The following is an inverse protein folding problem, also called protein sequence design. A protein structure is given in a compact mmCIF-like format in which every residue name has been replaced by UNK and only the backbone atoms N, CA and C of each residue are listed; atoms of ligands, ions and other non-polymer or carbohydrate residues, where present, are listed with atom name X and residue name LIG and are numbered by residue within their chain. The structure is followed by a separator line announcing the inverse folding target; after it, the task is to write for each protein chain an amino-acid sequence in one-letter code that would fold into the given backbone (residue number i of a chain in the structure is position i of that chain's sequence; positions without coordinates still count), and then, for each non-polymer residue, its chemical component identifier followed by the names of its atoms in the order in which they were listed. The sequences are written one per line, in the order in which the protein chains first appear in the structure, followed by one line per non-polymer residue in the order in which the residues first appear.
data_IF_121602284932
#
_entry.id   IF_121602284932
#
_cell.length_a   1.000
_cell.length_b   1.000
_cell.length_c   1.000
_cell.angle_alpha   90.00
_cell.angle_beta   90.00
_cell.angle_gamma   90.00
#
_symmetry.space_group_name_H-M   'P 1'
#
loop_
_entity.id
_entity.type
_entity.pdbx_description
1 polymer ?
#
# COMPACT_ATOMS: atom_id res chain seq x y z
N UNK A 1 9.74 11.50 -8.68
CA UNK A 1 9.01 9.93 -7.48
C UNK A 1 10.20 9.11 -7.44
N UNK A 2 10.60 8.33 -8.60
CA UNK A 2 11.88 7.44 -8.24
C UNK A 2 12.91 7.78 -7.43
N UNK A 3 13.62 9.37 -7.66
CA UNK A 3 14.73 9.56 -7.24
C UNK A 3 14.27 9.81 -5.56
N UNK A 4 13.22 9.72 -5.28
CA UNK A 4 12.81 10.27 -3.75
C UNK A 4 12.96 9.27 -3.09
N UNK A 5 12.43 7.99 -3.73
CA UNK A 5 11.98 6.71 -2.53
C UNK A 5 13.36 6.00 -2.84
N UNK A 6 14.73 6.43 -3.95
CA UNK A 6 15.70 5.71 -3.76
C UNK A 6 16.32 6.54 -3.27
N UNK A 7 16.28 7.89 -2.54
CA UNK A 7 17.08 8.38 -1.50
C UNK A 7 16.41 8.26 -0.04
N UNK A 8 15.33 7.66 0.21
CA UNK A 8 14.56 6.86 1.10
C UNK A 8 14.78 5.83 1.47
N UNK A 9 15.45 4.75 0.33
CA UNK A 9 15.34 3.33 0.40
C UNK A 9 15.23 2.74 1.78
N UNK A 10 16.54 2.72 2.12
CA UNK A 10 16.49 2.43 3.80
C UNK A 10 15.78 2.75 5.11
N UNK A 11 16.31 3.88 5.03
CA UNK A 11 14.80 4.93 6.11
C UNK A 11 13.57 3.67 5.80
N UNK A 12 13.29 3.77 4.96
CA UNK A 12 11.88 2.98 4.65
C UNK A 12 11.52 1.67 4.89
N UNK A 13 12.78 0.87 4.18
CA UNK A 13 12.30 -0.57 4.79
C UNK A 13 12.39 -0.51 6.31
N UNK A 14 13.59 0.14 7.07
CA UNK A 14 13.49 0.66 8.24
C UNK A 14 11.94 0.86 9.34
N UNK A 15 11.00 1.28 8.12
CA UNK A 15 9.55 2.04 8.96
C UNK A 15 8.94 0.54 9.43
N UNK A 16 8.99 -0.74 8.95
CA UNK A 16 8.54 -1.94 8.69
C UNK A 16 8.39 -2.01 10.32
N UNK A 17 9.10 -1.63 10.98
CA UNK A 17 9.27 -1.74 12.36
C UNK A 17 7.86 -0.99 12.98
N UNK A 18 7.57 -0.09 12.85
CA UNK A 18 6.50 0.74 13.14
C UNK A 18 5.05 -0.13 13.47
N UNK A 19 4.67 0.24 14.58
CA UNK A 19 3.59 -0.45 15.48
C UNK A 19 2.77 -0.78 14.63
N UNK A 20 1.96 0.68 13.67
CA UNK A 20 1.07 0.16 13.02
C UNK A 20 0.71 -0.36 12.14
N UNK A 21 2.24 -0.59 11.23
CA UNK A 21 2.71 -1.47 10.37
C UNK A 21 2.57 -3.01 10.58
N UNK A 22 2.89 -3.73 11.69
CA UNK A 22 3.35 -4.87 12.54
C UNK A 22 1.96 -5.29 12.58
N UNK A 23 0.98 -4.89 13.64
CA UNK A 23 -0.29 -5.08 14.30
C UNK A 23 -1.44 -4.70 13.32
N UNK A 24 -1.60 -3.70 12.32
CA UNK A 24 -2.68 -3.38 11.50
C UNK A 24 -2.58 -3.74 10.01
N UNK A 25 -1.87 -2.52 9.48
CA UNK A 25 -1.27 -2.85 7.99
C UNK A 25 -1.01 -3.96 7.41
N UNK A 26 0.06 -4.65 7.59
CA UNK A 26 0.08 -6.10 7.14
C UNK A 26 -1.14 -6.81 7.74
N UNK A 27 -1.64 -7.13 8.86
CA UNK A 27 -2.76 -8.17 9.23
C UNK A 27 -4.11 -7.37 8.70
N UNK A 28 -4.26 -6.48 8.08
CA UNK A 28 -5.82 -5.81 7.27
C UNK A 28 -5.42 -6.37 6.19
N UNK A 29 -3.79 -6.08 5.37
CA UNK A 29 -3.73 -6.46 4.19
C UNK A 29 -3.76 -8.05 3.64
N UNK A 30 -3.19 -8.68 4.36
CA UNK A 30 -3.67 -10.18 4.40
C UNK A 30 -4.43 -10.71 4.52
N UNK A 31 -5.44 -10.62 5.67
CA UNK A 31 -6.95 -10.57 5.75
C UNK A 31 -7.84 -10.28 4.32
N UNK A 32 -7.71 -9.04 3.98
CA UNK A 32 -8.46 -8.87 2.76
C UNK A 32 -7.77 -9.53 1.49
N UNK A 33 -6.83 -10.05 1.66
CA UNK A 33 -6.00 -10.92 -0.10
C UNK A 33 -6.77 -12.40 0.43
N UNK A 34 -6.65 -12.84 1.66
CA UNK A 34 -7.59 -13.80 1.93
C UNK A 34 -6.47 -15.29 1.17
N UNK A 35 -6.89 -16.34 0.98
CA UNK A 35 -6.05 -17.45 0.57
C UNK A 35 -5.96 -17.35 -0.41
N UNK A 36 -3.92 -17.67 -0.49
CA UNK A 36 -3.14 -16.89 -1.73
C UNK A 36 -2.69 -18.68 -2.24
N UNK A 37 -3.06 -20.10 -1.94
CA UNK A 37 -2.26 -20.67 -1.96
C UNK A 37 -2.45 -20.76 -3.80
N UNK A 38 -1.50 -21.33 -4.55
CA UNK A 38 -1.24 -21.91 -5.77
C UNK A 38 -2.05 -20.39 -6.67
N UNK A 39 -2.26 -19.09 -6.38
CA UNK A 39 -2.34 -18.22 -6.97
C UNK A 39 -1.33 -17.44 -7.76
N UNK A 40 -1.31 -16.71 -8.70
CA UNK A 40 -0.39 -15.95 -9.58
C UNK A 40 -0.51 -14.38 -9.00
N UNK A 41 0.03 -13.27 -8.34
CA UNK A 41 -0.29 -12.20 -7.93
C UNK A 41 0.94 -11.33 -8.57
N UNK A 42 0.36 -9.56 -8.92
CA UNK A 42 1.33 -9.45 -9.16
C UNK A 42 1.14 -7.97 -7.81
N UNK A 43 2.10 -7.61 -7.47
CA UNK A 43 2.47 -6.69 -6.09
C UNK A 43 3.15 -5.36 -6.84
N UNK A 44 1.92 -4.26 -6.97
CA UNK A 44 2.30 -2.76 -7.81
C UNK A 44 2.94 -1.84 -6.89
N UNK A 45 3.65 -1.04 -6.71
CA UNK A 45 4.36 -0.69 -5.81
C UNK A 45 5.12 -1.11 -4.62
N UNK A 46 5.97 -2.58 -5.27
CA UNK A 46 6.31 -3.60 -4.11
C UNK A 46 7.55 -3.16 -3.38
N UNK A 47 7.98 -1.92 -3.50
CA UNK A 47 9.03 -1.48 -2.70
C UNK A 47 10.47 -2.46 -3.02
N UNK A 48 10.76 -2.86 -1.81
CA UNK A 48 11.95 -3.61 -1.75
C UNK A 48 11.38 -4.98 -1.30
N UNK A 49 10.29 -5.21 -1.40
CA UNK A 49 9.66 -6.59 -1.66
C UNK A 49 9.19 -6.99 -0.15
N UNK A 50 8.99 -6.27 0.61
CA UNK A 50 8.22 -6.72 1.89
C UNK A 50 7.34 -7.62 2.01
N UNK A 51 5.96 -7.09 1.25
CA UNK A 51 5.18 -7.81 1.18
C UNK A 51 5.18 -8.70 0.04
N UNK A 52 5.62 -8.52 -0.81
CA UNK A 52 5.72 -9.61 -1.69
C UNK A 52 6.63 -10.82 -1.58
N UNK A 53 7.51 -10.74 -0.63
CA UNK A 53 8.02 -12.06 -0.05
C UNK A 53 7.06 -13.00 1.08
N UNK A 54 6.07 -11.97 1.67
CA UNK A 54 5.24 -12.70 2.49
C UNK A 54 4.39 -13.20 1.91
N UNK A 55 3.75 -12.88 0.70
CA UNK A 55 3.13 -13.13 0.04
C UNK A 55 3.07 -14.32 -0.56
N UNK A 56 4.40 -14.62 -1.39
CA UNK A 56 4.91 -16.34 -1.77
C UNK A 56 5.44 -16.89 -0.47
N UNK A 57 5.63 -16.57 0.55
CA UNK A 57 5.55 -17.60 1.87
C UNK A 57 4.24 -18.21 2.37
N UNK A 58 3.50 -17.33 2.00
CA UNK A 58 1.99 -18.05 1.99
C UNK A 58 1.49 -18.80 1.13
N UNK A 59 2.03 -19.35 0.10
CA UNK A 59 1.69 -20.32 -1.39
C UNK A 59 1.47 -19.67 -2.00
N UNK A 60 1.98 -18.85 -2.73
CA UNK A 60 1.16 -18.18 -4.15
C UNK A 60 2.38 -19.06 -4.96
N UNK A 61 1.98 -19.32 -6.21
CA UNK A 61 2.62 -19.74 -7.42
C UNK A 61 2.99 -19.19 -8.18
N UNK A 62 2.91 -17.69 -8.08
CA UNK A 62 3.72 -16.83 -8.81
C UNK A 62 3.71 -15.38 -8.16
N UNK A 63 4.65 -14.58 -8.04
CA UNK A 63 4.82 -13.29 -7.33
C UNK A 63 5.63 -12.73 -8.49
N UNK A 64 5.27 -11.30 -8.84
CA UNK A 64 5.47 -10.43 -9.78
C UNK A 64 5.90 -9.11 -8.63
N UNK A 65 6.71 -8.29 -8.71
CA UNK A 65 7.18 -7.32 -7.68
C UNK A 65 7.61 -6.01 -8.92
N UNK A 66 6.78 -5.12 -8.74
CA UNK A 66 6.76 -4.30 -9.23
C UNK A 66 7.23 -2.36 -8.99
N UNK A 67 8.25 -2.20 -8.95
CA UNK A 67 8.43 -0.47 -8.55
C UNK A 67 9.38 0.42 -9.51
N UNK A 68 8.48 1.70 -9.32
CA UNK A 68 9.57 2.96 -10.20
C UNK A 68 10.95 2.70 -9.64
N UNK A 69 11.41 2.73 -8.76
CA UNK A 69 12.50 3.21 -7.62
C UNK A 69 13.62 2.00 -8.13
N UNK A 70 14.55 2.25 -9.10
CA UNK A 70 16.29 0.82 -8.95
C UNK A 70 16.18 0.57 -7.77
N UNK A 71 16.52 1.79 -6.48
CA UNK A 71 17.12 1.26 -5.38
C UNK A 71 16.47 0.52 -4.90
N UNK A 72 14.73 0.53 -4.42
CA UNK A 72 13.93 -0.36 -4.06
C UNK A 72 13.84 -1.98 -4.57
N UNK A 73 14.08 -2.01 -6.15
CA UNK A 73 14.30 -3.18 -6.65
C UNK A 73 15.38 -3.87 -6.45
N UNK A 74 16.47 -2.83 -6.00
CA UNK A 74 17.62 -3.40 -5.91
C UNK A 74 17.51 -4.27 -4.71
N UNK A 75 17.08 -3.51 -3.73
CA UNK A 75 17.26 -4.35 -2.51
C UNK A 75 16.14 -5.65 -2.49
N UNK A 76 15.36 -5.37 -3.08
CA UNK A 76 14.36 -6.69 -3.04
C UNK A 76 15.25 -8.04 -3.92
N UNK A 77 15.53 -7.32 -4.71
CA UNK A 77 16.80 -8.54 -5.71
C UNK A 77 17.76 -9.08 -4.93
N UNK A 78 18.66 -8.21 -3.91
CA UNK A 78 19.24 -8.62 -2.62
C UNK A 78 19.07 -9.57 -1.91
N UNK A 79 17.83 -9.04 -1.26
CA UNK A 79 16.69 -10.12 -0.02
C UNK A 79 16.36 -11.71 -1.14
N UNK A 80 16.37 -11.60 -2.39
CA UNK A 80 15.76 -12.32 -3.12
C UNK A 80 16.95 -13.37 -3.56
N UNK A 81 18.26 -12.87 -3.86
CA UNK A 81 19.80 -13.69 -3.70
C UNK A 81 20.05 -14.12 -2.47
N UNK A 82 19.78 -13.53 -1.08
CA UNK A 82 19.82 -14.62 -0.04
C UNK A 82 19.22 -15.87 -0.06
N UNK A 83 17.11 -15.08 -0.04
CA UNK A 83 16.61 -16.34 0.08
C UNK A 83 15.53 -16.38 -1.24
N UNK A 84 15.72 -17.41 -2.29
CA UNK A 84 15.51 -17.29 -3.44
C UNK A 84 13.68 -18.14 -3.18
N UNK A 85 12.99 -17.35 -3.29
CA UNK A 85 11.90 -17.92 -3.63
C UNK A 85 10.65 -17.98 -5.09
N UNK A 86 11.91 -17.41 -6.22
CA UNK A 86 11.38 -17.22 -7.35
C UNK A 86 10.20 -16.39 -7.90
N UNK A 87 10.58 -14.88 -7.01
CA UNK A 87 10.01 -13.53 -7.59
C UNK A 87 10.76 -13.03 -8.63
N UNK A 88 10.01 -12.38 -9.58
CA UNK A 88 10.34 -11.33 -10.71
C UNK A 88 9.82 -10.20 -9.74
N UNK A 89 11.55 -9.74 -10.08
CA UNK A 89 11.30 -7.93 -9.38
C UNK A 89 11.57 -7.02 -10.90
N UNK A 90 10.87 -6.28 -11.26
CA UNK A 90 10.59 -5.10 -12.38
C UNK A 90 10.71 -4.25 -11.74
N UNK A 91 11.54 -3.17 -12.29
CA UNK A 91 11.69 -1.46 -12.47
C UNK A 91 10.90 -1.01 -13.41
N UNK A 92 9.82 -0.52 -13.43
CA UNK A 92 8.72 -0.01 -13.82
C UNK A 92 7.81 1.10 -13.37
N UNK A 93 7.30 2.08 -14.27
CA UNK A 93 6.13 3.00 -13.58
C UNK A 93 5.24 2.20 -13.93
N UNK A 94 3.78 2.29 -13.14
CA UNK A 94 2.77 1.34 -13.13
C UNK A 94 2.13 2.15 -14.46
N UNK A 95 1.86 3.62 -14.37
CA UNK A 95 0.81 4.16 -15.37
C UNK A 95 1.48 3.93 -16.96
N UNK A 96 2.64 3.93 -17.05
CA UNK A 96 3.11 3.27 -18.04
C UNK A 96 3.05 1.69 -18.09
N UNK A 97 2.71 0.64 -17.39
CA UNK A 97 3.33 -0.21 -17.43
C UNK A 97 2.66 -1.37 -18.38
N UNK A 98 1.61 -0.92 -18.81
CA UNK A 98 0.36 -1.76 -20.24
C UNK A 98 0.25 -3.21 -19.02
N UNK A 99 0.14 -4.15 -19.94
CA UNK A 99 -0.37 -5.57 -19.91
C UNK A 99 1.06 -6.74 -19.86
N UNK A 100 1.37 -7.06 -18.85
CA UNK A 100 2.61 -7.78 -18.61
C UNK A 100 2.19 -9.00 -17.91
N UNK A 101 0.75 -9.56 -18.00
CA UNK A 101 0.61 -10.98 -17.60
C UNK A 101 -0.91 -11.37 -17.33
N UNK A 102 -0.87 -12.07 -16.78
CA UNK A 102 -2.72 -12.54 -16.37
C UNK A 102 -2.52 -13.34 -14.82
N UNK A 103 -2.66 -12.50 -13.98
CA UNK A 103 -3.04 -12.42 -12.76
C UNK A 103 -4.44 -12.77 -11.92
N UNK A 104 -4.20 -13.97 -10.79
CA UNK A 104 -5.54 -14.30 -10.20
C UNK A 104 -5.90 -13.09 -8.97
N UNK A 105 -4.55 -12.30 -8.79
CA UNK A 105 -5.18 -11.03 -7.94
C UNK A 105 -3.84 -9.70 -8.57
N UNK A 106 -4.21 -8.83 -8.17
CA UNK A 106 -2.89 -7.86 -8.16
C UNK A 106 -3.62 -6.86 -6.83
N UNK A 107 -2.27 -6.56 -6.47
CA UNK A 107 -1.87 -5.98 -5.00
C UNK A 107 -1.02 -4.49 -5.28
N UNK A 108 -1.11 -4.01 -4.37
CA UNK A 108 -0.51 -2.80 -3.94
C UNK A 108 -0.81 -1.79 -1.88
N UNK A 109 -0.13 -1.88 -1.87
CA UNK A 109 0.06 -0.99 -0.61
C UNK A 109 0.77 0.44 -0.71
N UNK A 110 -0.47 1.48 -0.79
CA UNK A 110 0.05 2.89 -1.05
C UNK A 110 0.53 3.25 -2.24
N UNK A 111 0.18 2.57 -3.13
CA UNK A 111 0.56 3.10 -4.59
C UNK A 111 -0.28 4.35 -5.28
N UNK A 112 -1.58 3.65 -5.13
CA UNK A 112 -2.71 4.95 -5.67
C UNK A 112 -2.57 6.29 -5.00
N UNK A 113 -1.88 6.79 -3.80
CA UNK A 113 -1.96 7.76 -3.08
C UNK A 113 -0.93 8.64 -4.08
N UNK A 114 0.01 8.04 -4.40
CA UNK A 114 0.19 9.05 -5.08
C UNK A 114 0.23 9.51 -6.33
N UNK A 115 -0.83 9.14 -6.92
CA UNK A 115 -1.99 10.48 -7.68
C UNK A 115 -2.01 11.47 -7.47
N UNK A 116 -1.77 12.68 -7.97
CA UNK A 116 -2.35 13.68 -7.95
C UNK A 116 -3.49 14.12 -8.46
N UNK A 117 -3.65 13.77 -9.58
CA UNK A 117 -4.94 13.63 -10.54
C UNK A 117 -5.99 12.66 -10.57
N UNK A 118 -7.04 12.94 -11.06
CA UNK A 118 -7.62 11.98 -11.45
C UNK A 118 -7.29 11.24 -12.80
N UNK A 119 -6.56 11.59 -13.54
CA UNK A 119 -6.10 10.94 -14.97
C UNK A 119 -4.78 10.30 -14.36
N UNK A 120 -3.91 10.34 -13.71
CA UNK A 120 -3.05 9.36 -13.20
C UNK A 120 -3.39 8.11 -12.53
N UNK A 121 -4.84 8.96 -11.60
CA UNK A 121 -5.27 7.29 -10.91
C UNK A 121 -5.99 6.50 -11.84
N UNK A 122 -6.64 6.93 -13.26
CA UNK A 122 -7.31 6.17 -13.94
C UNK A 122 -6.55 5.34 -14.38
N UNK A 123 -5.31 6.47 -15.03
CA UNK A 123 -4.02 5.45 -15.91
C UNK A 123 -3.23 3.97 -14.64
N UNK A 124 -3.45 3.90 -13.45
CA UNK A 124 -2.62 3.43 -12.94
C UNK A 124 -3.63 2.30 -12.45
N UNK A 125 -5.04 2.84 -12.43
CA UNK A 125 -6.70 1.49 -12.43
C UNK A 125 -6.18 0.91 -13.56
N UNK A 126 -6.21 1.40 -14.83
CA UNK A 126 -6.02 1.01 -16.19
C UNK A 126 -4.85 -0.25 -16.20
N UNK A 127 -3.30 0.03 -15.56
CA UNK A 127 -2.31 -1.15 -15.52
C UNK A 127 -2.97 -2.42 -14.83
N UNK A 128 -3.79 -2.16 -13.59
CA UNK A 128 -4.21 -2.67 -12.26
C UNK A 128 -5.13 -4.40 -13.75
N UNK A 129 -6.31 -3.04 -13.90
CA UNK A 129 -7.23 -4.04 -14.85
C UNK A 129 -7.17 -4.74 -15.92
N UNK A 130 -5.86 -4.42 -16.92
CA UNK A 130 -5.45 -5.13 -17.93
C UNK A 130 -4.93 -6.59 -17.46
N UNK A 131 -3.92 -6.33 -16.43
CA UNK A 131 -3.40 -7.56 -15.45
C UNK A 131 -3.74 -8.49 -15.48
N UNK A 132 -5.37 -8.10 -14.54
CA UNK A 132 -6.14 -9.51 -13.94
C UNK A 132 -6.85 -10.11 -14.97
N UNK A 133 -6.77 -11.23 -14.07
CA UNK A 133 -8.08 -12.40 -15.21
C UNK A 133 -9.31 -11.69 -15.02
N UNK A 134 -9.66 -12.42 -15.85
CA UNK A 134 -11.51 -12.66 -15.99
C UNK A 134 -12.01 -12.85 -13.91
N UNK A 135 -12.63 -12.43 -13.15
CA UNK A 135 -12.98 -12.66 -12.09
C UNK A 135 -11.82 -12.60 -10.84
N UNK A 136 -10.36 -11.51 -11.12
CA UNK A 136 -9.48 -12.12 -10.57
C UNK A 136 -10.04 -10.67 -9.49
N UNK A 137 -9.10 -10.03 -8.95
CA UNK A 137 -9.34 -9.21 -7.59
C UNK A 137 -7.99 -8.46 -7.58
N UNK A 138 -8.77 -6.80 -7.37
CA UNK A 138 -7.61 -5.98 -6.77
C UNK A 138 -7.56 -5.52 -5.24
N UNK A 139 -6.30 -5.56 -4.74
CA UNK A 139 -6.38 -5.53 -2.69
C UNK A 139 -5.60 -4.63 -3.07
N UNK A 140 -6.14 -3.64 -2.36
CA UNK A 140 -4.98 -2.42 -1.49
C UNK A 140 -5.09 -1.72 -0.44
N UNK A 141 -4.06 -1.23 0.48
CA UNK A 141 -3.99 -0.56 1.51
C UNK A 141 -3.61 0.74 0.98
N UNK A 142 -4.48 1.45 1.43
CA UNK A 142 -4.14 3.45 1.20
C UNK A 142 -4.60 4.25 2.34
N UNK A 143 -3.92 5.23 2.23
CA UNK A 143 -4.25 6.21 3.25
C UNK A 143 -6.19 6.82 3.62
N UNK A 144 -6.71 6.69 4.69
CA UNK A 144 -7.99 6.80 4.59
C UNK A 144 -8.56 7.83 3.78
N UNK A 145 -9.35 8.22 2.68
CA UNK A 145 -10.07 8.86 2.19
C UNK A 145 -10.79 10.30 3.24
N UNK A 146 -11.22 9.38 3.83
CA UNK A 146 -12.18 10.13 4.70
C UNK A 146 -11.66 10.00 6.40
N UNK A 147 -10.47 9.73 6.66
CA UNK A 147 -10.03 10.18 7.87
C UNK A 147 -9.76 11.78 7.91
N UNK A 148 -10.58 12.37 9.08
CA UNK A 148 -10.47 13.97 9.47
C UNK A 148 -9.21 14.79 9.38
N UNK A 149 -8.40 15.93 8.88
CA UNK A 149 -7.36 16.44 8.56
C UNK A 149 -7.04 16.67 10.48
N UNK A 150 -7.95 17.15 11.96
CA UNK A 150 -7.65 17.43 13.04
C UNK A 150 -7.39 16.16 13.59
N UNK A 151 -7.37 14.90 12.98
CA UNK A 151 -7.17 13.73 13.75
C UNK A 151 -5.83 12.93 13.52
N UNK A 152 -4.95 13.71 12.36
CA UNK A 152 -3.63 13.39 11.85
C UNK A 152 -2.29 13.65 12.80
N UNK A 153 -2.23 14.66 13.71
CA UNK A 153 -1.73 14.54 14.60
C UNK A 153 -1.45 13.59 15.93
N UNK A 154 -3.03 13.16 16.21
CA UNK A 154 -2.65 12.09 17.33
C UNK A 154 -2.24 10.58 16.26
N UNK A 155 -1.64 10.67 15.33
CA UNK A 155 -0.92 9.20 14.97
C UNK A 155 0.29 9.00 15.77
N UNK A 156 0.73 9.69 15.85
CA UNK A 156 2.46 9.86 16.42
C UNK A 156 3.32 8.55 17.25
N UNK A 157 1.32 8.43 18.49
CA UNK A 157 2.36 7.07 19.21
C UNK A 157 1.64 5.77 18.23
N UNK A 158 1.69 5.85 17.65
CA UNK A 158 1.98 4.45 15.88
C UNK A 158 2.72 4.76 15.28
N UNK A 159 3.41 5.46 15.39
CA UNK A 159 5.06 6.08 14.53
C UNK A 159 4.88 6.93 13.97
N UNK A 160 3.56 7.35 13.23
CA UNK A 160 3.44 8.26 12.32
C UNK A 160 2.58 9.74 12.67
N UNK A 161 3.26 10.53 11.66
CA UNK A 161 2.02 11.64 12.04
C UNK A 161 1.74 12.28 10.83
N UNK A 162 0.45 12.86 9.70
CA UNK A 162 -0.01 13.49 9.13
C UNK A 162 0.00 14.91 8.77
N UNK A 163 0.17 15.82 8.10
CA UNK A 163 -0.39 16.97 7.89
C UNK A 163 -0.52 17.28 6.20
N UNK A 164 -1.22 18.33 6.60
CA UNK A 164 -1.84 19.56 5.26
C UNK A 164 -1.32 21.02 5.08
N UNK A 165 -1.32 21.68 4.14
CA UNK A 165 -1.23 22.82 3.88
C UNK A 165 -2.99 23.31 3.14
N UNK A 166 -3.32 24.25 4.26
CA UNK A 166 -4.29 24.75 3.76
C UNK A 166 -5.61 23.43 3.98
N UNK A 167 -7.04 24.00 2.93
CA UNK A 167 -7.94 23.00 2.99
C UNK A 167 -7.90 21.71 2.38
N UNK A 168 -8.57 20.67 2.60
CA UNK A 168 -8.44 19.50 1.99
C UNK A 168 -9.47 19.37 0.31
N UNK A 169 -8.37 19.33 -0.26
CA UNK A 169 -8.90 19.21 -2.06
C UNK A 169 -8.24 18.19 -3.03
N UNK A 170 -8.69 17.90 -3.94
CA UNK A 170 -8.40 17.07 -4.72
C UNK A 170 -6.87 17.40 -5.49
N UNK A 171 -6.27 16.81 -5.27
CA UNK A 171 -4.67 17.12 -5.56
C UNK A 171 -4.21 17.77 -4.48
N UNK A 172 -4.73 18.00 -3.62
CA UNK A 172 -4.17 17.96 -2.09
C UNK A 172 -2.46 17.61 -1.33
N UNK A 173 -1.87 18.01 -1.63
CA UNK A 173 -0.37 17.18 -1.37
C UNK A 173 -0.82 17.24 0.58
N UNK A 174 -0.15 15.47 1.03
CA UNK A 174 -0.49 15.26 2.25
C UNK A 174 1.14 14.72 2.97
N UNK A 175 1.77 15.32 3.48
CA UNK A 175 3.06 15.04 4.40
C UNK A 175 2.73 14.38 5.55
N UNK A 176 3.16 12.60 5.08
CA UNK A 176 3.40 11.67 5.77
C UNK A 176 4.99 12.07 6.78
N UNK A 177 4.91 12.04 8.31
CA UNK A 177 6.08 11.95 8.77
C UNK A 177 6.26 10.63 9.50
N UNK A 178 7.37 9.61 9.36
CA UNK A 178 7.46 8.43 10.19
C UNK A 178 8.63 9.09 10.89
N UNK A 179 8.07 8.03 12.00
CA UNK A 179 9.41 8.65 13.30
C UNK A 179 9.71 6.83 13.68
N UNK A 180 11.60 7.19 13.10
CA UNK A 180 11.85 5.64 13.30
C UNK A 180 12.10 4.99 14.64
N UNK A 181 11.35 4.11 15.39
CA UNK A 181 11.05 3.65 16.71
C UNK A 181 12.79 3.39 16.87
N UNK A 182 13.36 3.35 16.73
CA UNK A 182 15.06 2.91 17.27
C UNK A 182 15.78 4.22 17.50
N UNK A 183 15.78 5.37 16.74
CA UNK A 183 16.86 6.37 16.83
C UNK A 183 16.11 7.69 17.21
N UNK A 184 14.58 7.64 16.41
CA UNK A 184 13.92 8.69 16.57
C UNK A 184 14.20 9.87 15.45
N UNK A 185 14.85 9.37 14.49
CA UNK A 185 15.20 9.68 13.21
C UNK A 185 13.67 10.16 12.50
N UNK A 186 13.40 11.25 12.00
CA UNK A 186 12.30 11.46 11.11
C UNK A 186 12.65 11.26 9.32
N UNK A 187 11.78 11.22 8.47
CA UNK A 187 11.96 10.87 7.09
C UNK A 187 10.59 10.99 7.10
N UNK A 188 10.36 11.51 5.44
CA UNK A 188 8.69 12.47 5.29
C UNK A 188 8.57 11.43 3.86
N UNK A 189 7.21 11.28 3.76
CA UNK A 189 6.42 11.28 2.49
C UNK A 189 5.54 12.04 2.18
N UNK A 190 5.43 12.35 0.44
CA UNK A 190 4.19 12.96 -0.13
C UNK A 190 3.62 12.15 -0.44
N UNK A 191 2.39 12.07 -0.01
CA UNK A 191 1.03 11.46 -0.87
C UNK A 191 0.14 12.90 -1.45
N UNK A 192 -0.83 12.30 -2.01
CA UNK A 192 -1.92 13.46 -2.39
C UNK A 192 -3.49 13.12 -1.96
N UNK A 193 -3.89 13.79 -1.58
CA UNK A 193 -5.77 13.58 -1.49
C UNK A 193 -6.70 13.20 -2.57
N UNK A 194 -6.91 12.40 -2.84
CA UNK A 194 -8.11 12.71 -4.26
C UNK A 194 -9.52 11.54 -3.38
N UNK A 195 -10.67 12.19 -3.92
CA UNK A 195 -12.12 11.96 -2.84
C UNK A 195 -12.26 10.03 -3.09
N UNK A 196 -12.73 9.87 -2.31
CA UNK A 196 -13.42 8.37 -2.65
C UNK A 196 -14.00 8.60 -3.76
N UNK A 197 -14.94 8.81 -4.05
CA UNK A 197 -15.64 9.49 -5.47
C UNK A 197 -14.72 9.18 -6.36
N UNK A 198 -13.62 10.49 -6.33
CA UNK A 198 -12.69 10.09 -7.46
C UNK A 198 -11.89 8.77 -8.01
N UNK A 199 -11.68 7.49 -6.75
CA UNK A 199 -11.36 6.47 -6.58
C UNK A 199 -12.70 5.44 -7.24
N UNK A 200 -13.67 5.55 -6.89
CA UNK A 200 -14.72 4.91 -7.39
C UNK A 200 -15.16 4.87 -9.03
N UNK A 201 -15.07 6.42 -9.26
CA UNK A 201 -15.27 6.89 -10.57
C UNK A 201 -13.81 6.31 -11.53
N UNK A 202 -12.81 6.33 -11.21
CA UNK A 202 -11.57 5.57 -12.01
C UNK A 202 -11.64 4.10 -11.69
N UNK A 203 -12.13 3.23 -10.55
CA UNK A 203 -12.35 1.92 -10.55
C UNK A 203 -13.25 1.52 -11.82
N UNK A 204 -14.66 2.19 -11.50
CA UNK A 204 -15.54 1.62 -12.04
C UNK A 204 -14.62 2.31 -14.12
N UNK A 205 -14.87 2.91 -14.36
CA UNK A 205 -14.12 3.66 -15.74
C UNK A 205 -13.40 2.58 -16.13
N UNK A 206 -12.74 1.80 -15.87
CA UNK A 206 -11.48 0.48 -16.00
C UNK A 206 -12.56 -0.50 -16.18
N UNK A 207 -13.51 -0.78 -15.77
CA UNK A 207 -14.27 -1.76 -15.39
C UNK A 207 -14.74 -2.99 -14.57
N UNK A 208 -14.36 -2.11 -12.97
CA UNK A 208 -14.86 -3.37 -12.19
C UNK A 208 -15.73 -3.25 -11.37
N UNK A 209 -16.86 -4.06 -11.05
CA UNK A 209 -17.95 -4.74 -11.12
C UNK A 209 -18.32 -4.06 -9.50
N UNK A 210 -17.59 -4.74 -8.44
CA UNK A 210 -17.50 -4.63 -7.00
C UNK A 210 -16.47 -3.15 -6.72
N UNK A 211 -16.59 -2.63 -5.53
CA UNK A 211 -15.76 -1.72 -5.02
C UNK A 211 -16.54 -2.21 -3.60
N UNK A 212 -15.12 -2.51 -2.38
CA UNK A 212 -15.48 -2.30 -1.52
C UNK A 212 -14.47 -2.11 -0.27
N UNK A 213 -14.77 -1.27 0.29
CA UNK A 213 -13.95 -0.44 1.31
C UNK A 213 -13.96 -0.97 2.91
N UNK A 214 -13.07 -1.53 3.46
CA UNK A 214 -12.99 -1.88 4.71
C UNK A 214 -12.19 -1.17 5.70
N UNK A 215 -12.60 -0.85 6.84
CA UNK A 215 -11.56 -0.11 8.05
C UNK A 215 -10.92 -1.42 8.33
N UNK A 216 -9.83 -0.59 8.67
CA UNK A 216 -8.59 -1.69 9.65
C UNK A 216 -8.37 -2.33 10.30
N UNK A 217 -8.42 -3.36 10.69
CA UNK A 217 -8.30 -3.98 12.02
C UNK A 217 -6.92 -4.31 12.58
N UNK A 218 -7.07 -4.61 14.43
CA UNK A 218 -5.71 -4.61 14.76
C UNK A 218 -5.54 -6.21 15.14
N UNK A 219 -4.45 -6.45 14.70
CA UNK A 219 -3.77 -7.96 15.07
C UNK A 219 -4.21 -8.55 16.59
N UNK A 220 -5.32 -9.82 16.97
CA UNK A 220 -4.97 -10.24 18.09
C UNK A 220 -3.85 -9.96 19.01
N UNK A 221 -2.23 -10.14 18.43
CA UNK A 221 -1.26 -9.90 19.50
C UNK A 221 -1.21 -8.98 19.45
N UNK A 222 -1.76 -7.35 19.26
CA UNK A 222 -1.33 -5.84 18.98
C UNK A 222 -2.32 -5.74 20.11
N UNK A 223 -3.53 -6.34 20.12
CA UNK A 223 -4.54 -6.26 21.12
C UNK A 223 -4.03 -6.65 22.34
N UNK A 224 -3.68 -7.79 22.35
CA UNK A 224 -2.99 -8.77 24.06
C UNK A 224 -2.01 -7.27 24.06
N UNK A 225 -0.73 -7.01 23.36
CA UNK A 225 0.55 -6.67 23.62
C UNK A 225 -0.05 -5.08 24.77
N UNK A 226 -0.88 -4.37 23.82
CA UNK A 226 -0.91 -3.12 24.06
C UNK A 226 -2.21 -2.61 24.83
N UNK A 227 -3.77 -3.59 24.51
CA UNK A 227 -4.94 -2.95 24.76
C UNK A 227 -5.59 -2.29 24.41
N UNK A 228 -6.84 -2.13 24.34
CA UNK A 228 -7.99 -0.96 23.85
C UNK A 228 -8.29 -0.08 23.72
N UNK A 229 -7.79 0.33 25.19
CA UNK A 229 -7.29 2.16 24.95
C UNK A 229 -6.35 2.45 24.30
N UNK A 230 -5.21 1.87 23.82
CA UNK A 230 -4.07 2.15 22.88
C UNK A 230 -5.16 2.42 21.34
N UNK A 231 -5.28 1.36 21.03
CA UNK A 231 -5.66 1.51 19.77
C UNK A 231 -6.81 2.15 19.74
N UNK A 232 -8.04 2.64 20.86
CA UNK A 232 -9.34 2.97 20.07
C UNK A 232 -8.79 3.96 19.58
N UNK A 233 -8.19 5.44 19.49
CA UNK A 233 -8.03 5.90 18.29
C UNK A 233 -7.57 5.76 16.90
N UNK A 234 -6.85 4.97 16.81
CA UNK A 234 -6.90 4.32 15.69
C UNK A 234 -8.00 3.64 15.02
N UNK A 235 -8.68 2.79 16.14
CA UNK A 235 -10.14 2.59 15.43
C UNK A 235 -11.15 3.73 14.95
N UNK A 236 -11.21 4.76 15.86
CA UNK A 236 -12.37 5.36 16.13
C UNK A 236 -11.51 6.82 14.36
N UNK A 237 -10.77 6.82 14.29
CA UNK A 237 -9.86 7.45 13.19
C UNK A 237 -9.12 6.54 12.76
N UNK A 238 -9.73 5.81 11.99
CA UNK A 238 -8.12 5.12 11.13
C UNK A 238 -7.62 5.62 10.16
N UNK A 239 -6.59 5.48 10.27
CA UNK A 239 -5.59 6.32 9.61
C UNK A 239 -5.46 5.95 7.75
N UNK A 240 -5.69 4.47 7.83
CA UNK A 240 -5.84 3.78 6.44
C UNK A 240 -7.17 2.92 6.00
N UNK A 241 -7.26 2.52 5.23
CA UNK A 241 -8.30 2.05 4.41
C UNK A 241 -7.88 1.05 3.55
N UNK A 242 -8.33 -0.36 3.98
CA UNK A 242 -8.48 -1.46 2.90
C UNK A 242 -9.59 -1.06 1.47
N UNK A 243 -9.09 -1.49 0.28
CA UNK A 243 -9.95 -1.64 -1.09
C UNK A 243 -9.93 -2.90 -1.62
N UNK A 244 -11.08 -3.53 -2.14
CA UNK A 244 -11.21 -4.73 -2.76
C UNK A 244 -11.61 -4.33 -3.81
N UNK A 245 -11.60 -4.41 -5.26
CA UNK A 245 -12.05 -4.55 -6.26
C UNK A 245 -12.31 -5.76 -6.91
N UNK A 246 -13.62 -6.34 -7.85
CA UNK A 246 -13.80 -7.59 -8.31
C UNK A 246 -13.70 -6.87 -10.10
N UNK A 247 -13.04 -7.53 -10.81
CA UNK A 247 -13.07 -7.50 -12.29
C UNK A 247 -14.12 -8.10 -13.03
#
# INVERSE_FOLDING_TARGET
MAAYYDSIAEQFKNSRGLLFCQHSETHTYFNLMGDLIGKSILDLGCGEGFHTRKIEQRGAARVVGVDISEKMIELGRQEEAREPFGIEYIVNDVQELGEIGSFDMVVASYLLNHANTKDQLLKMCQSIYVNLKPNGRFVSINNNLEQPPESYPRCEKYGFTKSISGPLREGTPITITFINPVDGQKFYLEDYYLSKATYEWAFRNVGFKEIRWQRPIVSPEGMQEFGHEFWQYFVDFPPIVGIECLK
#
